data_IF_583191762253
#
_entry.id   IF_583191762253
#
_cell.length_a   1.000
_cell.length_b   1.000
_cell.length_c   1.000
_cell.angle_alpha   90.00
_cell.angle_beta   90.00
_cell.angle_gamma   90.00
#
_symmetry.space_group_name_H-M   'P 1'
#
loop_
_entity.id
_entity.type
_entity.pdbx_description
1 polymer ?
#
# COMPACT_ATOMS: atom_id res chain seq x y z
N UNK A 1 -5.73 -72.84 -13.40
CA UNK A 1 -6.68 -72.85 -14.70
C UNK A 1 -6.83 -71.21 -15.41
N UNK A 2 -5.95 -71.13 -16.49
CA UNK A 2 -5.91 -70.21 -17.54
C UNK A 2 -7.42 -69.46 -17.67
N UNK A 3 -7.61 -68.19 -17.39
CA UNK A 3 -8.44 -67.53 -18.72
C UNK A 3 -7.60 -66.49 -19.15
N UNK A 4 -7.37 -66.44 -20.46
CA UNK A 4 -6.99 -65.52 -21.02
C UNK A 4 -7.50 -64.36 -21.42
N UNK A 5 -7.14 -63.31 -21.97
CA UNK A 5 -8.10 -62.23 -22.61
C UNK A 5 -8.16 -60.77 -22.28
N UNK A 6 -7.71 -59.55 -22.57
CA UNK A 6 -7.55 -59.39 -23.95
C UNK A 6 -6.25 -58.09 -24.33
N UNK A 7 -4.91 -57.94 -24.78
CA UNK A 7 -3.78 -57.02 -24.72
C UNK A 7 -4.20 -56.66 -25.53
N UNK A 8 -4.46 -55.00 -26.58
CA UNK A 8 -4.61 -54.28 -27.53
C UNK A 8 -3.38 -53.85 -27.56
N UNK A 9 -2.40 -53.54 -28.67
CA UNK A 9 -1.79 -52.63 -28.36
C UNK A 9 -2.24 -51.35 -29.33
N UNK A 10 -1.56 -50.38 -28.97
CA UNK A 10 -1.91 -49.09 -30.04
C UNK A 10 -0.73 -48.50 -29.64
N UNK A 11 -0.04 -47.91 -31.08
CA UNK A 11 1.27 -47.80 -31.24
C UNK A 11 1.39 -45.75 -30.84
N UNK A 12 2.37 -45.40 -30.50
CA UNK A 12 2.87 -44.12 -30.30
C UNK A 12 2.38 -43.45 -32.01
N UNK A 13 1.01 -42.30 -31.75
CA UNK A 13 0.94 -41.79 -32.63
C UNK A 13 2.25 -40.23 -32.22
N UNK A 14 3.21 -40.03 -32.91
CA UNK A 14 3.55 -39.03 -33.08
C UNK A 14 2.66 -38.01 -33.66
N UNK A 15 2.44 -37.36 -32.34
CA UNK A 15 1.78 -35.80 -32.51
C UNK A 15 3.16 -34.81 -32.88
N UNK A 16 2.67 -34.55 -33.83
CA UNK A 16 4.03 -33.15 -33.99
C UNK A 16 3.30 -31.69 -33.25
N UNK A 17 4.28 -31.78 -32.46
CA UNK A 17 3.90 -30.51 -31.25
C UNK A 17 4.42 -29.46 -32.26
N UNK A 18 3.51 -28.08 -32.55
CA UNK A 18 3.55 -27.09 -33.10
C UNK A 18 5.09 -26.72 -31.97
N UNK A 19 5.57 -26.18 -33.32
CA UNK A 19 7.26 -25.46 -32.90
C UNK A 19 6.40 -24.22 -32.10
N UNK A 20 7.39 -24.10 -30.97
CA UNK A 20 7.64 -23.49 -29.96
C UNK A 20 7.86 -22.22 -30.45
N UNK A 21 6.89 -21.28 -30.19
CA UNK A 21 7.28 -19.56 -31.01
C UNK A 21 8.18 -18.97 -29.64
N UNK A 22 8.95 -18.45 -30.14
CA UNK A 22 10.48 -18.03 -29.27
C UNK A 22 9.51 -17.08 -28.43
N UNK A 23 9.43 -17.66 -27.09
CA UNK A 23 8.97 -16.85 -26.00
C UNK A 23 9.64 -15.42 -26.21
N UNK A 24 9.01 -14.60 -25.82
CA UNK A 24 9.52 -12.93 -25.59
C UNK A 24 9.53 -12.85 -24.60
N UNK A 25 11.14 -12.36 -24.47
CA UNK A 25 12.24 -12.65 -23.49
C UNK A 25 11.14 -11.64 -22.45
N UNK A 26 10.50 -12.10 -21.26
CA UNK A 26 9.63 -11.39 -20.48
C UNK A 26 11.39 -10.51 -19.64
N UNK A 27 11.22 -9.50 -19.55
CA UNK A 27 12.53 -8.45 -19.22
C UNK A 27 12.10 -9.04 -17.32
N UNK A 28 13.20 -9.55 -16.76
CA UNK A 28 13.33 -9.37 -15.40
C UNK A 28 12.56 -8.49 -14.62
N UNK A 29 11.66 -8.35 -13.59
CA UNK A 29 12.10 -7.69 -13.31
C UNK A 29 12.69 -6.22 -12.39
N UNK A 30 13.04 -5.61 -12.53
CA UNK A 30 14.21 -4.76 -12.56
C UNK A 30 14.48 -4.89 -10.63
N UNK A 31 15.37 -5.00 -10.00
CA UNK A 31 15.69 -4.81 -8.85
C UNK A 31 14.85 -3.68 -7.58
N UNK A 32 14.09 -2.98 -7.42
CA UNK A 32 13.62 -2.10 -6.75
C UNK A 32 14.53 -1.59 -5.55
N UNK A 33 14.73 -0.28 -5.19
CA UNK A 33 15.73 0.31 -4.53
C UNK A 33 15.03 1.47 -3.44
N UNK A 34 15.40 1.60 -2.55
CA UNK A 34 15.03 2.54 -1.69
C UNK A 34 15.98 3.11 -1.36
N UNK A 35 15.04 4.54 -1.78
CA UNK A 35 15.22 6.06 -1.74
C UNK A 35 14.69 6.59 -0.69
N UNK A 36 15.64 7.29 0.34
CA UNK A 36 14.81 8.37 1.35
C UNK A 36 14.51 9.57 0.88
N UNK A 37 13.15 10.08 1.19
CA UNK A 37 12.80 10.77 0.38
C UNK A 37 12.61 12.14 1.37
N UNK A 38 12.45 11.72 2.57
CA UNK A 38 12.58 12.80 3.41
C UNK A 38 13.21 12.25 5.57
N UNK A 39 13.50 13.05 5.82
CA UNK A 39 13.57 12.76 7.39
C UNK A 39 12.77 13.69 8.28
N UNK A 40 11.91 13.04 9.59
CA UNK A 40 11.21 13.77 10.48
C UNK A 40 11.84 14.20 11.63
N UNK A 41 12.40 15.02 11.83
CA UNK A 41 13.52 14.90 12.94
C UNK A 41 12.59 15.12 14.38
N UNK A 42 11.29 15.35 14.51
CA UNK A 42 10.63 15.63 15.35
C UNK A 42 9.53 15.00 15.68
N UNK A 43 8.70 14.79 17.14
CA UNK A 43 7.20 14.13 17.28
C UNK A 43 6.04 14.33 16.62
N UNK A 44 6.24 15.79 16.52
CA UNK A 44 5.09 16.77 16.02
C UNK A 44 5.12 16.43 14.51
N UNK A 45 6.04 16.26 13.69
CA UNK A 45 6.31 16.50 12.58
C UNK A 45 5.81 15.06 11.74
N UNK A 46 6.21 13.91 12.69
CA UNK A 46 5.78 12.78 12.88
C UNK A 46 4.16 12.74 12.79
N UNK A 47 4.13 13.09 13.93
CA UNK A 47 2.67 13.22 14.11
C UNK A 47 1.25 13.59 12.71
N UNK A 48 2.08 15.23 12.32
CA UNK A 48 1.85 15.77 11.48
C UNK A 48 1.82 14.99 10.31
N UNK A 49 2.89 14.03 9.35
CA UNK A 49 2.70 13.36 8.30
C UNK A 49 1.66 12.45 8.45
N UNK A 50 1.38 11.40 9.77
CA UNK A 50 0.88 10.42 9.76
C UNK A 50 -0.79 10.94 9.74
N UNK A 51 -0.91 12.28 10.32
CA UNK A 51 -2.29 12.55 10.05
C UNK A 51 -2.70 13.25 8.98
N UNK A 52 -1.98 13.11 7.92
CA UNK A 52 -2.05 14.04 6.80
C UNK A 52 -1.94 12.79 5.56
N UNK A 53 -1.04 11.66 5.89
CA UNK A 53 -1.15 10.12 5.07
C UNK A 53 -2.64 9.55 5.18
N UNK A 54 -3.03 9.48 6.68
CA UNK A 54 -4.53 9.08 7.03
C UNK A 54 -5.70 9.93 6.15
N UNK A 55 -5.48 11.19 6.23
CA UNK A 55 -6.76 12.32 5.76
C UNK A 55 -6.33 11.84 4.05
N UNK A 56 -5.09 11.83 3.68
CA UNK A 56 -5.29 11.61 1.80
C UNK A 56 -5.55 10.09 1.76
N UNK A 57 -5.59 9.18 2.47
CA UNK A 57 -6.06 7.92 2.19
C UNK A 57 -7.83 7.66 2.26
N UNK A 58 -8.33 8.67 3.16
CA UNK A 58 -9.67 8.84 3.41
C UNK A 58 -9.83 9.66 2.39
N UNK A 59 -9.26 10.68 2.08
CA UNK A 59 -10.21 11.50 0.54
C UNK A 59 -9.90 10.42 -0.54
N UNK A 60 -9.00 9.99 -0.90
CA UNK A 60 -9.22 8.28 -2.03
C UNK A 60 -9.87 7.84 -1.76
N UNK A 61 -10.32 7.17 -0.70
CA UNK A 61 -11.52 6.07 -0.91
C UNK A 61 -12.71 6.71 -0.86
N UNK A 62 -12.69 7.97 -0.40
CA UNK A 62 -14.22 8.56 -0.28
C UNK A 62 -14.66 8.67 -2.00
N UNK A 63 -13.04 9.37 -2.83
CA UNK A 63 -13.62 9.66 -4.32
C UNK A 63 -13.92 7.75 -4.69
N UNK A 64 -13.40 6.93 -4.59
CA UNK A 64 -13.91 5.74 -5.20
C UNK A 64 -15.37 5.64 -4.95
N UNK A 65 -15.66 5.86 -3.72
CA UNK A 65 -17.21 5.76 -3.09
C UNK A 65 -17.86 6.36 -3.86
N UNK A 66 -17.88 8.14 -4.19
CA UNK A 66 -17.99 8.93 -5.13
C UNK A 66 -18.76 8.63 -6.04
N UNK A 67 -17.52 7.76 -7.08
CA UNK A 67 -17.52 7.13 -8.11
C UNK A 67 -18.35 6.41 -8.42
N UNK A 68 -18.24 5.32 -7.28
CA UNK A 68 -18.94 3.84 -7.32
C UNK A 68 -20.64 4.47 -7.22
N UNK A 69 -20.95 5.44 -6.70
CA UNK A 69 -22.18 6.04 -6.32
C UNK A 69 -23.30 6.51 -7.25
N UNK A 70 -21.76 7.18 -8.35
CA UNK A 70 -22.85 7.72 -9.73
C UNK A 70 -22.99 6.99 -10.61
N UNK A 71 -22.19 5.75 -10.59
CA UNK A 71 -22.52 4.84 -11.70
C UNK A 71 -24.14 4.12 -11.12
N UNK A 72 -23.91 3.69 -10.06
CA UNK A 72 -25.30 3.27 -9.60
C UNK A 72 -26.21 4.16 -9.78
N UNK A 73 -26.33 5.56 -9.56
CA UNK A 73 -26.95 6.64 -9.41
C UNK A 73 -27.90 6.44 -10.92
N UNK A 74 -29.19 6.67 -11.16
CA UNK A 74 -30.37 6.24 -12.55
C UNK A 74 -30.66 7.57 -12.22
N UNK A 75 -30.97 8.99 -11.24
CA UNK A 75 -31.61 9.80 -11.30
C UNK A 75 -30.60 11.08 -11.51
N UNK A 76 -31.07 11.86 -12.92
CA UNK A 76 -30.14 12.57 -13.40
C UNK A 76 -29.60 14.23 -12.50
N UNK A 77 -30.63 14.27 -12.24
CA UNK A 77 -30.29 15.46 -10.91
C UNK A 77 -29.31 14.83 -9.57
N UNK A 78 -29.37 13.93 -8.86
CA UNK A 78 -28.38 13.53 -8.18
C UNK A 78 -27.10 12.98 -8.47
N UNK A 79 -27.16 12.60 -10.19
CA UNK A 79 -25.82 11.97 -10.59
C UNK A 79 -25.12 13.26 -10.89
N UNK A 80 -25.73 14.32 -11.16
CA UNK A 80 -25.12 15.67 -11.49
C UNK A 80 -24.53 16.02 -9.87
N UNK A 81 -25.22 15.85 -9.06
CA UNK A 81 -25.15 16.78 -7.74
C UNK A 81 -23.66 15.54 -7.06
N UNK A 82 -23.80 14.69 -7.07
CA UNK A 82 -22.63 13.31 -7.17
C UNK A 82 -21.85 13.38 -7.57
N UNK A 83 -21.40 14.09 -9.37
CA UNK A 83 -20.19 14.25 -9.38
C UNK A 83 -19.37 15.93 -9.25
N UNK A 84 -20.32 16.38 -8.94
CA UNK A 84 -20.14 18.09 -8.20
C UNK A 84 -18.96 17.97 -7.14
N UNK A 85 -19.85 16.83 -5.98
CA UNK A 85 -19.06 16.71 -5.22
C UNK A 85 -17.72 15.53 -4.77
N UNK A 86 -17.69 14.97 -6.47
CA UNK A 86 -16.77 13.94 -6.52
C UNK A 86 -15.27 15.52 -6.96
N UNK A 87 -15.81 16.44 -8.12
CA UNK A 87 -14.81 17.36 -8.72
C UNK A 87 -14.37 18.22 -7.63
N UNK A 88 -15.24 18.40 -6.39
CA UNK A 88 -14.69 19.25 -5.56
C UNK A 88 -13.69 18.33 -4.31
N UNK A 89 -13.76 17.28 -4.62
CA UNK A 89 -13.36 15.99 -3.31
C UNK A 89 -11.88 15.98 -3.99
N UNK A 90 -12.24 15.87 -5.73
CA UNK A 90 -10.68 15.30 -6.29
C UNK A 90 -9.60 16.84 -6.76
N UNK A 91 -10.41 18.06 -6.24
CA UNK A 91 -10.18 19.17 -6.29
C UNK A 91 -8.54 19.31 -5.19
N UNK A 92 -9.45 19.21 -4.12
CA UNK A 92 -8.81 19.04 -2.35
C UNK A 92 -7.57 17.71 -2.34
N UNK A 93 -8.06 16.93 -2.76
CA UNK A 93 -6.82 15.23 -3.10
C UNK A 93 -5.68 15.95 -3.54
N UNK A 94 -6.30 16.66 -4.73
CA UNK A 94 -4.74 16.82 -5.51
C UNK A 94 -4.01 18.17 -4.52
N UNK A 95 -4.58 19.38 -4.29
CA UNK A 95 -3.99 20.37 -3.47
C UNK A 95 -3.69 19.37 -2.15
N UNK A 96 -4.08 18.97 -1.69
CA UNK A 96 -3.18 17.89 -0.48
C UNK A 96 -2.09 17.43 -0.66
N UNK A 97 -2.07 16.21 -1.98
CA UNK A 97 -1.31 15.68 -2.43
C UNK A 97 0.33 16.21 -2.70
N UNK A 98 -0.33 17.32 -3.60
CA UNK A 98 0.64 18.42 -4.14
C UNK A 98 1.41 19.10 -2.89
N UNK A 99 1.09 19.68 -1.82
CA UNK A 99 1.60 20.30 -0.55
C UNK A 99 2.43 18.81 0.01
N UNK A 100 1.65 17.94 0.23
CA UNK A 100 2.60 16.83 0.96
C UNK A 100 3.53 15.85 0.12
N UNK A 101 3.82 16.43 -1.08
CA UNK A 101 5.28 16.33 -2.11
C UNK A 101 5.90 17.58 -1.95
N UNK A 102 5.67 18.51 -1.63
CA UNK A 102 5.65 19.58 -1.70
C UNK A 102 6.95 19.50 0.09
N UNK A 103 6.51 19.43 0.51
CA UNK A 103 6.73 19.03 1.85
C UNK A 103 7.85 18.06 2.30
N UNK A 104 7.32 16.94 2.33
CA UNK A 104 7.72 15.70 2.43
C UNK A 104 8.14 14.44 1.44
N UNK A 105 7.97 15.28 0.35
CA UNK A 105 8.02 14.26 -0.72
C UNK A 105 7.29 12.92 -0.79
N UNK A 106 6.38 12.89 -0.21
CA UNK A 106 5.48 12.20 -0.19
C UNK A 106 4.22 12.44 -1.14
N UNK A 107 3.87 10.98 -2.34
CA UNK A 107 2.55 11.10 -3.20
C UNK A 107 1.87 9.87 -3.01
N UNK A 108 0.62 9.68 -2.92
CA UNK A 108 -0.36 8.85 -3.42
C UNK A 108 -0.21 8.07 -4.57
N UNK A 109 0.99 8.85 -5.49
CA UNK A 109 1.43 7.76 -6.78
C UNK A 109 2.75 6.96 -6.56
N UNK A 110 3.34 6.87 -5.49
CA UNK A 110 4.25 6.27 -5.07
C UNK A 110 3.81 5.01 -4.34
N UNK A 111 4.83 4.18 -3.67
CA UNK A 111 5.02 2.86 -3.05
C UNK A 111 5.55 3.22 -1.92
N UNK A 112 5.70 3.40 -0.88
CA UNK A 112 6.59 3.94 0.45
C UNK A 112 6.15 2.58 1.25
N UNK A 113 7.93 2.43 1.54
CA UNK A 113 7.94 1.98 2.97
C UNK A 113 8.51 2.83 4.05
N UNK A 114 7.95 2.91 5.46
CA UNK A 114 8.11 3.90 6.21
C UNK A 114 9.03 3.15 7.24
N UNK A 115 10.43 3.40 8.01
CA UNK A 115 11.00 3.00 8.65
C UNK A 115 10.87 4.18 9.98
N UNK A 116 11.13 3.28 11.04
CA UNK A 116 11.07 4.20 12.35
C UNK A 116 12.45 4.36 12.71
N UNK A 117 13.21 5.21 12.85
CA UNK A 117 14.68 5.15 13.08
C UNK A 117 14.41 5.31 14.86
N UNK A 118 13.60 6.50 15.64
CA UNK A 118 13.33 6.46 16.62
C UNK A 118 11.73 6.56 17.34
N UNK A 119 11.59 5.66 18.30
CA UNK A 119 10.60 5.75 18.96
C UNK A 119 11.02 5.71 20.60
N UNK A 120 10.05 6.56 21.05
CA UNK A 120 10.10 7.43 22.40
C UNK A 120 8.21 6.26 23.05
N UNK A 121 8.83 5.41 24.25
CA UNK A 121 7.81 4.69 25.01
C UNK A 121 7.81 5.34 26.52
N UNK A 122 6.77 5.95 27.10
CA UNK A 122 6.63 6.40 28.10
C UNK A 122 5.67 5.18 29.11
N UNK A 123 6.19 5.44 30.01
CA UNK A 123 4.81 5.06 31.72
C UNK A 123 4.81 6.30 32.51
N UNK A 124 3.52 6.58 33.54
CA UNK A 124 3.48 7.21 34.16
C UNK A 124 3.69 6.33 35.83
N UNK A 125 4.72 7.17 36.07
CA UNK A 125 5.43 6.91 37.55
C UNK A 125 5.88 7.77 38.64
N UNK A 126 5.56 7.17 39.71
CA UNK A 126 5.78 8.31 40.58
C UNK A 126 7.41 8.56 40.77
N UNK A 127 7.83 9.48 41.57
CA UNK A 127 9.16 9.88 41.74
C UNK A 127 10.22 9.23 42.23
N UNK A 128 9.42 8.08 43.52
CA UNK A 128 10.01 6.94 44.14
C UNK A 128 10.34 6.37 42.95
N UNK A 129 9.25 5.84 42.04
CA UNK A 129 9.27 4.50 41.51
C UNK A 129 10.77 4.86 40.19
N UNK A 130 10.60 6.39 39.51
CA UNK A 130 11.53 6.76 38.90
C UNK A 130 12.63 6.38 39.02
N UNK A 131 13.31 7.07 40.88
CA UNK A 131 14.45 6.79 41.12
C UNK A 131 15.13 5.40 41.02
N UNK A 132 13.81 4.15 41.25
CA UNK A 132 14.32 2.87 41.50
C UNK A 132 14.62 2.00 39.97
N UNK A 133 13.61 3.02 39.28
CA UNK A 133 13.79 1.95 37.52
C UNK A 133 15.28 3.26 36.82
N UNK A 134 15.70 3.88 37.20
CA UNK A 134 17.15 4.49 36.85
C UNK A 134 18.26 3.93 37.41
N UNK A 135 18.35 3.52 38.80
CA UNK A 135 19.50 2.93 39.45
C UNK A 135 19.16 1.66 39.12
N UNK A 136 18.14 0.86 39.05
CA UNK A 136 18.14 -0.20 37.85
C UNK A 136 18.23 -0.56 36.61
N UNK A 137 18.47 0.64 35.64
CA UNK A 137 19.06 0.87 34.16
C UNK A 137 20.03 0.79 34.17
N UNK A 138 20.91 2.08 34.93
CA UNK A 138 22.70 1.95 35.11
C UNK A 138 22.81 1.04 35.60
N UNK A 139 23.05 0.21 36.47
CA UNK A 139 23.36 -1.24 36.64
C UNK A 139 23.39 -2.33 35.67
N UNK A 140 22.72 -2.31 34.18
CA UNK A 140 22.74 -2.87 33.25
C UNK A 140 23.26 -2.29 31.79
N UNK A 141 23.97 -1.30 31.95
CA UNK A 141 25.16 -0.49 31.14
C UNK A 141 26.34 -1.17 31.64
#
# INVERSE_FOLDING_TARGET
MRLLTLLAPFSLLAATLPAAQPAAKADAPKAQKLVQVSTLNTIEANREFQANVQLLQAQRQAAVELNTAIEREKDAAKQKELKGRLEALMTKLNENNALMRKTYGFSLDRNYSVVIEKAHVYMFVTEEEAAQLEQAAAKKK
#
